data_IF_939328716553
#
_entry.id   IF_939328716553
#
_cell.length_a   1.000
_cell.length_b   1.000
_cell.length_c   1.000
_cell.angle_alpha   90.00
_cell.angle_beta   90.00
_cell.angle_gamma   90.00
#
_symmetry.space_group_name_H-M   'P 1'
#
loop_
_entity.id
_entity.type
_entity.pdbx_description
1 polymer ?
#
# COMPACT_ATOMS: atom_id res chain seq x y z
N UNK A 1 -22.46 -27.85 12.32
CA UNK A 1 -21.36 -27.05 13.22
C UNK A 1 -19.90 -28.15 13.50
N UNK A 2 -18.70 -27.81 13.53
CA UNK A 2 -17.85 -28.85 12.93
C UNK A 2 -17.52 -28.71 15.13
N UNK A 3 -17.46 -29.93 15.47
CA UNK A 3 -17.52 -30.49 16.64
C UNK A 3 -15.84 -30.28 17.28
N UNK A 4 -15.61 -29.52 18.22
CA UNK A 4 -14.25 -29.15 18.69
C UNK A 4 -13.53 -30.77 18.68
N UNK A 5 -14.14 -31.75 19.62
CA UNK A 5 -13.82 -32.85 20.18
C UNK A 5 -13.57 -33.91 18.96
N UNK A 6 -14.15 -33.45 18.01
CA UNK A 6 -13.95 -34.40 16.35
C UNK A 6 -12.99 -34.09 16.01
N UNK A 7 -12.41 -32.99 15.85
CA UNK A 7 -10.85 -32.30 15.63
C UNK A 7 -10.23 -32.99 16.55
N UNK A 8 -9.66 -32.56 18.27
CA UNK A 8 -8.75 -33.36 18.67
C UNK A 8 -9.10 -34.94 18.62
N UNK A 9 -10.26 -35.93 18.36
CA UNK A 9 -9.59 -37.02 18.36
C UNK A 9 -9.00 -37.12 16.86
N UNK A 10 -9.36 -36.77 16.27
CA UNK A 10 -8.65 -36.75 14.61
C UNK A 10 -7.02 -36.35 14.79
N UNK A 11 -7.21 -35.36 15.46
CA UNK A 11 -5.45 -34.63 15.83
C UNK A 11 -4.58 -35.65 17.21
N UNK A 12 -5.24 -36.38 17.71
CA UNK A 12 -4.52 -37.35 18.37
C UNK A 12 -4.41 -38.61 17.62
N UNK A 13 -5.58 -39.28 16.67
CA UNK A 13 -4.95 -40.46 15.99
C UNK A 13 -4.63 -39.98 15.04
N UNK A 14 -4.20 -38.98 14.35
CA UNK A 14 -2.99 -38.66 13.27
C UNK A 14 -1.81 -38.65 14.24
N UNK A 15 -1.70 -38.05 15.32
CA UNK A 15 -0.10 -37.71 16.12
C UNK A 15 0.01 -38.86 16.23
N UNK A 16 -0.89 -39.78 16.96
CA UNK A 16 -0.57 -41.06 17.08
C UNK A 16 -0.29 -42.39 15.95
N UNK A 17 -0.14 -42.20 15.03
CA UNK A 17 -0.05 -42.53 13.56
C UNK A 17 1.26 -42.48 12.80
N UNK A 18 2.29 -41.22 13.33
CA UNK A 18 2.67 -40.30 12.60
C UNK A 18 3.99 -40.98 13.13
N UNK A 19 4.83 -41.93 11.92
CA UNK A 19 6.07 -42.39 12.91
C UNK A 19 7.21 -41.52 13.11
N UNK A 20 8.11 -41.53 14.02
CA UNK A 20 8.66 -40.58 14.40
C UNK A 20 9.67 -39.54 13.46
N UNK A 21 10.25 -39.91 12.40
CA UNK A 21 10.31 -39.44 10.76
C UNK A 21 9.20 -38.41 10.99
N UNK A 22 8.01 -38.45 10.91
CA UNK A 22 7.17 -37.48 10.31
C UNK A 22 7.21 -35.60 11.21
N UNK A 23 7.46 -36.03 12.72
CA UNK A 23 7.86 -34.94 13.67
C UNK A 23 8.90 -34.29 12.72
N UNK A 24 10.10 -34.81 12.10
CA UNK A 24 11.08 -33.67 11.04
C UNK A 24 10.74 -32.85 10.05
N UNK A 25 9.83 -33.79 9.37
CA UNK A 25 8.83 -33.35 8.12
C UNK A 25 8.48 -32.61 8.43
N UNK A 26 7.10 -32.58 9.14
CA UNK A 26 6.23 -31.32 9.86
C UNK A 26 7.35 -30.07 10.33
N UNK A 27 7.75 -30.21 10.75
CA UNK A 27 9.45 -29.13 11.54
C UNK A 27 10.02 -28.78 9.60
N UNK A 28 10.14 -29.49 8.63
CA UNK A 28 10.88 -29.12 7.53
C UNK A 28 9.75 -28.62 6.81
N UNK A 29 8.48 -28.91 7.06
CA UNK A 29 6.89 -28.19 5.78
C UNK A 29 7.15 -27.08 6.76
N UNK A 30 7.17 -26.47 8.14
CA UNK A 30 6.78 -25.25 8.78
C UNK A 30 7.66 -24.52 8.27
N UNK A 31 8.83 -24.79 7.88
CA UNK A 31 10.10 -23.94 7.82
C UNK A 31 10.27 -23.94 6.48
N UNK A 32 9.81 -24.69 5.42
CA UNK A 32 9.62 -24.15 4.07
C UNK A 32 8.23 -22.76 4.23
N UNK A 33 6.90 -23.55 4.70
CA UNK A 33 5.96 -22.73 4.55
C UNK A 33 6.13 -21.49 5.23
N UNK A 34 7.01 -20.70 6.03
CA UNK A 34 7.70 -19.81 6.54
C UNK A 34 8.61 -19.12 6.03
N UNK A 35 9.19 -19.82 4.97
CA UNK A 35 9.94 -19.07 3.96
C UNK A 35 9.71 -18.86 2.63
N UNK A 36 8.65 -19.71 2.52
CA UNK A 36 7.46 -19.34 0.85
C UNK A 36 6.87 -17.76 1.34
N UNK A 37 6.41 -18.35 2.67
CA UNK A 37 5.42 -16.92 3.33
C UNK A 37 6.19 -15.62 3.27
N UNK A 38 7.40 -15.66 4.03
CA UNK A 38 8.50 -14.38 3.77
C UNK A 38 8.39 -14.10 2.26
N UNK A 39 9.42 -14.66 1.50
CA UNK A 39 9.56 -14.59 0.40
C UNK A 39 8.19 -13.88 -0.38
N UNK A 40 6.97 -14.46 -0.61
CA UNK A 40 5.56 -13.95 -1.31
C UNK A 40 5.36 -12.64 -0.68
N UNK A 41 5.67 -12.50 1.20
CA UNK A 41 5.27 -10.48 1.56
C UNK A 41 6.60 -10.33 0.97
N UNK A 42 7.74 -10.44 0.85
CA UNK A 42 8.55 -9.38 0.36
C UNK A 42 8.40 -8.94 -1.12
N UNK A 43 7.69 -9.99 -2.00
CA UNK A 43 7.41 -9.89 -3.24
C UNK A 43 6.40 -9.02 -3.67
N UNK A 44 5.36 -9.03 -2.05
CA UNK A 44 4.35 -7.98 -2.42
C UNK A 44 5.00 -6.19 -2.05
N UNK A 45 4.54 -5.74 -3.11
CA UNK A 45 5.02 -4.34 -3.44
C UNK A 45 4.37 -3.68 -2.08
N UNK A 46 4.97 -4.18 -0.62
CA UNK A 46 4.92 -3.27 0.43
C UNK A 46 5.80 -2.17 0.73
N UNK A 47 5.08 -1.06 0.00
CA UNK A 47 5.48 0.37 0.20
C UNK A 47 5.49 0.47 1.44
N UNK A 48 7.29 0.86 1.91
CA UNK A 48 7.46 0.81 3.39
C UNK A 48 6.33 2.03 3.61
N UNK A 49 5.85 2.18 5.46
CA UNK A 49 4.87 2.94 5.77
C UNK A 49 5.85 4.21 5.71
N UNK A 50 7.07 4.43 5.74
CA UNK A 50 8.10 5.73 5.36
C UNK A 50 8.02 5.77 3.94
N UNK A 51 7.77 5.04 2.77
CA UNK A 51 8.09 5.49 1.24
C UNK A 51 6.27 6.08 1.23
N UNK A 52 5.04 5.55 1.60
CA UNK A 52 3.69 5.98 1.67
C UNK A 52 3.74 7.42 2.15
N UNK A 53 4.37 7.84 3.10
CA UNK A 53 4.19 9.15 3.93
C UNK A 53 5.15 10.06 3.34
N UNK A 54 6.38 9.66 2.78
CA UNK A 54 6.83 10.71 1.76
C UNK A 54 6.26 11.28 0.40
N UNK A 55 5.77 10.11 -0.41
CA UNK A 55 4.58 10.01 -1.23
C UNK A 55 3.80 10.75 -0.95
N UNK A 56 2.70 10.88 0.02
CA UNK A 56 1.85 11.90 0.46
C UNK A 56 2.42 13.11 0.80
N UNK A 57 3.64 13.37 1.32
CA UNK A 57 4.52 14.60 1.27
C UNK A 57 4.56 15.50 -0.29
N UNK A 58 5.00 14.76 -1.15
CA UNK A 58 5.43 14.79 -2.35
C UNK A 58 3.83 15.67 -3.48
N UNK A 59 2.99 14.60 -2.90
CA UNK A 59 1.33 15.04 -3.57
C UNK A 59 1.05 16.08 -2.64
N UNK A 60 0.97 16.60 -1.22
CA UNK A 60 0.24 17.78 -0.68
C UNK A 60 1.20 18.84 -1.22
N UNK A 61 2.76 18.75 -1.28
CA UNK A 61 3.70 19.81 -1.96
C UNK A 61 3.25 20.34 -3.70
N UNK A 62 2.62 19.14 -3.88
CA UNK A 62 2.89 19.44 -5.58
C UNK A 62 0.89 19.94 -5.24
N UNK A 63 0.24 19.82 -5.00
CA UNK A 63 -1.58 20.66 -4.69
C UNK A 63 -0.92 21.64 -4.55
N UNK A 64 -0.33 21.91 -3.17
CA UNK A 64 -0.14 23.39 -3.15
C UNK A 64 0.75 24.15 -4.16
N UNK A 65 1.65 24.01 -4.73
CA UNK A 65 2.05 24.22 -6.08
C UNK A 65 1.21 24.64 -6.84
N UNK A 66 0.04 23.63 -7.46
CA UNK A 66 -0.50 23.94 -8.43
C UNK A 66 -1.38 24.42 -8.16
N UNK A 67 -1.83 25.03 -6.73
CA UNK A 67 -3.39 25.86 -6.50
C UNK A 67 -2.37 27.19 -6.80
N UNK A 68 -0.96 27.71 -6.18
CA UNK A 68 -0.20 28.79 -6.10
C UNK A 68 -0.35 29.49 -7.84
N UNK A 69 -0.35 28.35 -8.52
CA UNK A 69 0.01 28.06 -10.07
C UNK A 69 -1.48 28.68 -10.62
N UNK A 70 -2.28 28.55 -10.11
CA UNK A 70 -3.79 28.65 -10.83
C UNK A 70 -4.12 30.00 -10.19
N UNK A 71 -3.38 30.50 -9.34
CA UNK A 71 -3.85 31.90 -8.74
C UNK A 71 -3.11 32.99 -9.43
N UNK A 72 -1.48 32.70 -9.77
CA UNK A 72 -0.80 33.62 -11.09
C UNK A 72 -1.53 33.44 -12.17
N UNK A 73 -1.98 32.74 -12.66
CA UNK A 73 -2.61 32.11 -14.03
C UNK A 73 -3.93 33.18 -13.85
N UNK A 74 -4.38 33.08 -13.05
CA UNK A 74 -5.99 34.02 -12.61
C UNK A 74 -5.81 35.35 -12.91
N UNK A 75 -4.42 35.82 -11.89
CA UNK A 75 -4.11 37.38 -11.74
C UNK A 75 -3.65 37.66 -13.22
N UNK A 76 -3.17 37.31 -13.68
CA UNK A 76 -2.26 37.52 -14.92
C UNK A 76 -3.16 37.54 -16.23
N UNK A 77 -4.66 36.72 -16.27
CA UNK A 77 -5.23 36.47 -17.53
C UNK A 77 -6.39 37.84 -16.87
N UNK A 78 -6.74 38.22 -15.45
CA UNK A 78 -7.15 39.51 -15.71
C UNK A 78 -6.50 41.12 -15.47
N UNK A 79 -4.99 40.82 -15.38
CA UNK A 79 -4.06 41.95 -15.63
C UNK A 79 -4.24 42.04 -17.08
N UNK A 80 -4.20 40.81 -18.35
CA UNK A 80 -4.51 41.01 -19.76
C UNK A 80 -5.88 41.85 -19.92
N UNK A 81 -6.90 41.57 -19.17
CA UNK A 81 -7.84 41.85 -19.69
C UNK A 81 -8.22 43.38 -19.31
N UNK A 82 -7.75 43.85 -18.16
CA UNK A 82 -7.38 45.18 -18.13
C UNK A 82 -6.46 45.95 -18.73
N UNK A 83 -5.90 45.33 -19.51
CA UNK A 83 -5.26 46.33 -20.25
C UNK A 83 -5.75 46.44 -21.58
N UNK A 84 -5.98 45.70 -22.01
CA UNK A 84 -7.29 45.39 -23.54
C UNK A 84 -8.40 46.75 -23.56
N UNK A 85 -9.14 46.58 -21.84
CA UNK A 85 -9.87 47.68 -22.09
C UNK A 85 -9.62 49.19 -21.72
N UNK A 86 -8.29 49.31 -20.72
CA UNK A 86 -7.55 50.47 -21.32
C UNK A 86 -7.39 51.10 -23.13
N UNK A 87 -6.90 49.86 -23.90
CA UNK A 87 -6.55 50.35 -24.62
C UNK A 87 -7.53 50.64 -25.86
N UNK A 88 -8.71 50.22 -25.35
CA UNK A 88 -9.86 50.14 -26.57
C UNK A 88 -11.06 51.82 -25.90
N UNK A 89 -10.42 52.22 -24.80
CA UNK A 89 -11.28 53.40 -24.25
C UNK A 89 -9.99 54.55 -24.70
N UNK A 90 -8.91 54.12 -25.00
CA UNK A 90 -7.94 55.39 -25.24
C UNK A 90 -7.73 55.76 -27.01
N UNK A 91 -8.56 54.84 -27.69
CA UNK A 91 -9.22 55.32 -29.55
C UNK A 91 -10.66 55.73 -29.57
#
# INVERSE_FOLDING_TARGET
MINPKKLEDIAQQVAGALPPGLKNIADEFENKTKQILQAQVSKLDVVSREEFEVQTQVLLKTREKLVLLEQQVAELIKQQASQQETADKQQ
#
